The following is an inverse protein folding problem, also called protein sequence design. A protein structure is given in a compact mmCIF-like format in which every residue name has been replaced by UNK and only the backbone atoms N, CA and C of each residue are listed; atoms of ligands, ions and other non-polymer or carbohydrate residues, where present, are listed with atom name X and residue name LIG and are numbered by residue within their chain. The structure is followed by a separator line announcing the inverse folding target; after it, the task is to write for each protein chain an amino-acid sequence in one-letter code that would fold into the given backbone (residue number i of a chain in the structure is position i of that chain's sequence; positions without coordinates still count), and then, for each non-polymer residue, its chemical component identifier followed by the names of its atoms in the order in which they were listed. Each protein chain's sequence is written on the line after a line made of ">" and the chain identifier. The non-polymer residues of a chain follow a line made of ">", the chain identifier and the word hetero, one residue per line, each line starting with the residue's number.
data_IF_092697192745
#
_entry.id   IF_092697192745
#
_cell.length_a   1.000
_cell.length_b   1.000
_cell.length_c   1.000
_cell.angle_alpha   90.00
_cell.angle_beta   90.00
_cell.angle_gamma   90.00
#
_symmetry.space_group_name_H-M   'P 1'
#
loop_
_entity.id
_entity.type
_entity.pdbx_description
1 polymer ?
#
# COMPACT_ATOMS: atom_id res chain seq x y z
N UNK A 1 21.19 2.81 -8.02
CA UNK A 1 20.20 2.82 -8.20
C UNK A 1 19.89 2.26 -10.34
N UNK A 2 20.10 3.80 -10.91
CA UNK A 2 20.56 3.04 -12.18
C UNK A 2 20.73 1.89 -13.16
N UNK A 3 21.63 1.74 -12.40
CA UNK A 3 22.66 0.18 -12.87
C UNK A 3 21.06 -1.19 -11.98
N UNK A 4 20.61 -0.51 -11.04
CA UNK A 4 19.56 -1.83 -10.98
C UNK A 4 18.31 -1.58 -12.01
N UNK A 5 17.92 -1.16 -12.10
CA UNK A 5 16.78 -0.76 -13.16
C UNK A 5 17.10 -0.89 -14.71
N UNK A 6 18.49 -0.67 -14.68
CA UNK A 6 19.40 -1.85 -16.09
C UNK A 6 19.12 -2.60 -16.38
N UNK A 7 19.58 -3.46 -15.09
CA UNK A 7 19.85 -4.75 -14.91
C UNK A 7 18.26 -5.61 -14.57
N UNK A 8 17.46 -4.91 -14.44
CA UNK A 8 15.81 -5.53 -14.56
C UNK A 8 15.69 -5.45 -15.75
N UNK A 9 15.75 -4.50 -16.74
CA UNK A 9 14.99 -4.05 -17.29
C UNK A 9 15.84 -5.19 -19.12
N UNK A 10 16.97 -5.66 -18.98
CA UNK A 10 17.67 -6.45 -19.68
C UNK A 10 17.32 -7.85 -19.42
N UNK A 11 17.65 -7.81 -18.13
CA UNK A 11 17.91 -9.53 -18.08
C UNK A 11 16.30 -10.39 -17.40
N UNK A 12 15.64 -9.40 -16.83
CA UNK A 12 14.11 -9.89 -16.60
C UNK A 12 13.37 -8.70 -16.89
N UNK A 13 13.17 -8.12 -18.39
CA UNK A 13 11.81 -7.56 -18.69
C UNK A 13 10.56 -7.53 -18.09
N UNK A 14 9.80 -8.89 -17.61
CA UNK A 14 8.64 -9.12 -17.58
C UNK A 14 8.76 -9.52 -16.31
N UNK A 15 9.43 -9.62 -15.43
CA UNK A 15 9.26 -9.27 -13.65
C UNK A 15 8.35 -8.71 -13.33
N UNK A 16 7.97 -8.29 -13.18
CA UNK A 16 7.07 -6.72 -13.11
C UNK A 16 5.26 -6.69 -13.72
N UNK A 17 5.59 -7.30 -14.59
CA UNK A 17 4.24 -7.47 -15.61
C UNK A 17 3.07 -8.51 -15.46
N UNK A 18 2.40 -8.90 -15.60
CA UNK A 18 1.53 -9.83 -15.37
C UNK A 18 1.22 -10.59 -16.79
N UNK A 19 1.46 -12.07 -16.99
CA UNK A 19 1.75 -12.55 -18.21
C UNK A 19 0.31 -13.11 -18.97
N UNK A 20 -1.29 -12.54 -18.30
CA UNK A 20 -2.64 -12.59 -18.85
C UNK A 20 -2.31 -11.03 -19.92
N UNK A 21 -1.41 -10.40 -19.37
CA UNK A 21 -1.35 -8.89 -20.84
C UNK A 21 -0.75 -9.49 -22.16
N UNK A 22 -0.11 -10.76 -22.28
CA UNK A 22 0.17 -10.93 -23.70
C UNK A 22 -0.56 -11.46 -24.66
N UNK A 23 -1.85 -11.86 -24.16
CA UNK A 23 -2.63 -12.36 -24.77
C UNK A 23 -3.90 -10.97 -25.65
N UNK A 24 -4.74 -10.91 -26.40
CA UNK A 24 -5.52 -10.45 -27.24
C UNK A 24 -6.48 -9.95 -25.87
N UNK A 25 -6.88 -8.88 -25.39
CA UNK A 25 -8.38 -8.71 -24.54
C UNK A 25 -9.59 -9.16 -25.22
N UNK A 26 -10.42 -10.27 -24.50
CA UNK A 26 -11.55 -10.79 -24.91
C UNK A 26 -12.57 -9.52 -24.38
N UNK A 27 -13.42 -8.93 -24.60
CA UNK A 27 -14.12 -8.37 -23.75
C UNK A 27 -15.29 -9.00 -22.94
N UNK A 28 -15.68 -10.62 -23.09
CA UNK A 28 -16.65 -10.93 -22.99
C UNK A 28 -16.30 -12.28 -21.73
N UNK A 29 -14.53 -12.04 -21.95
CA UNK A 29 -14.69 -12.88 -20.81
C UNK A 29 -13.28 -12.51 -19.78
N UNK A 30 -13.55 -12.14 -19.04
CA UNK A 30 -12.59 -11.71 -17.29
C UNK A 30 -12.02 -12.82 -16.97
N UNK A 31 -10.52 -12.89 -16.71
CA UNK A 31 -9.52 -13.76 -16.14
C UNK A 31 -10.02 -13.61 -14.97
N UNK A 32 -9.68 -15.11 -14.05
CA UNK A 32 -10.21 -15.04 -12.60
C UNK A 32 -9.26 -14.22 -11.51
N UNK A 33 -7.92 -14.17 -11.78
CA UNK A 33 -7.53 -13.79 -11.32
C UNK A 33 -6.83 -12.04 -11.74
N UNK A 34 -7.39 -11.32 -12.01
CA UNK A 34 -6.82 -9.82 -12.38
C UNK A 34 -6.77 -9.01 -11.53
N UNK A 35 -5.59 -8.54 -11.04
CA UNK A 35 -5.14 -7.66 -10.11
C UNK A 35 -4.64 -6.29 -10.92
N UNK A 36 -4.93 -5.35 -10.75
CA UNK A 36 -3.72 -4.35 -10.86
C UNK A 36 -2.30 -4.41 -11.17
N UNK A 37 -1.49 -3.19 -11.51
CA UNK A 37 -0.59 -3.07 -11.39
C UNK A 37 0.38 -3.08 -9.84
N UNK A 38 1.52 -3.35 -10.09
CA UNK A 38 1.55 -2.87 -8.46
C UNK A 38 1.84 -2.09 -7.80
N UNK A 39 2.01 -1.00 -8.49
CA UNK A 39 2.16 0.58 -8.11
C UNK A 39 0.56 0.97 -8.08
N UNK A 40 -0.58 0.39 -8.37
CA UNK A 40 -1.88 0.60 -8.08
C UNK A 40 -2.61 -0.27 -7.22
N UNK A 41 -1.85 -1.22 -6.57
CA UNK A 41 -2.21 -2.30 -5.80
C UNK A 41 -2.73 -1.45 -3.79
N UNK A 42 -2.30 -0.49 -3.78
CA UNK A 42 -2.38 0.54 -2.61
C UNK A 42 -4.02 1.25 -3.13
N UNK A 43 -4.14 1.96 -3.80
CA UNK A 43 -5.72 2.32 -4.58
C UNK A 43 -6.80 1.07 -4.53
N UNK A 44 -6.18 0.15 -4.81
CA UNK A 44 -7.50 -1.59 -5.21
C UNK A 44 -7.30 -1.84 -3.51
N UNK A 45 -6.57 -1.65 -2.43
CA UNK A 45 -6.75 -2.08 -1.35
C UNK A 45 -7.93 -1.51 -0.90
N UNK A 46 -7.83 0.25 -1.32
CA UNK A 46 -8.39 0.83 -0.33
C UNK A 46 -9.99 0.59 -0.51
N UNK A 47 -10.20 0.56 -2.03
CA UNK A 47 -11.63 0.15 -2.76
C UNK A 47 -11.82 -0.96 -2.56
N UNK A 48 -11.11 -2.16 -1.96
CA UNK A 48 -12.20 -2.89 -1.93
C UNK A 48 -12.51 -3.61 -0.16
N UNK A 49 -11.62 -2.31 0.19
CA UNK A 49 -12.04 -2.12 1.89
C UNK A 49 -13.63 -1.56 1.93
N UNK A 50 -13.56 -0.90 1.44
CA UNK A 50 -14.96 0.22 1.17
C UNK A 50 -16.30 -0.22 0.72
N UNK A 51 -17.29 -1.13 0.89
CA UNK A 51 -18.04 -1.85 0.03
C UNK A 51 -19.28 -0.77 -0.27
N UNK A 52 -18.75 0.85 -0.21
CA UNK A 52 -19.54 2.12 -1.31
C UNK A 52 -18.62 2.23 -2.11
N UNK A 53 -19.37 2.35 -3.07
CA UNK A 53 -18.68 2.90 -4.36
C UNK A 53 -18.34 4.29 -4.34
N UNK A 54 -18.93 5.53 -3.70
CA UNK A 54 -18.75 6.89 -3.64
C UNK A 54 -17.44 6.87 -2.61
N UNK A 55 -17.91 6.28 -1.33
CA UNK A 55 -17.23 6.23 -0.03
C UNK A 55 -15.31 5.86 -0.46
N UNK A 56 -15.35 4.62 -1.50
CA UNK A 56 -14.01 4.12 -2.07
C UNK A 56 -13.13 5.40 -2.79
N UNK A 57 -14.40 6.00 -3.59
CA UNK A 57 -13.22 7.09 -4.33
C UNK A 57 -13.25 8.25 -3.42
N UNK A 58 -13.71 8.70 -2.66
CA UNK A 58 -13.38 10.13 -1.44
C UNK A 58 -12.06 9.07 -0.10
N UNK A 59 -12.34 8.10 -0.44
CA UNK A 59 -11.00 7.73 0.10
C UNK A 59 -10.14 7.62 -0.60
N UNK A 60 -9.51 7.35 -1.47
CA UNK A 60 -8.75 7.45 -2.83
C UNK A 60 -8.51 8.69 -2.90
N UNK A 61 -9.27 9.75 -2.74
CA UNK A 61 -8.73 10.95 -3.09
C UNK A 61 -8.20 11.39 -1.84
N UNK A 62 -8.79 10.98 -0.92
CA UNK A 62 -7.86 11.72 0.33
C UNK A 62 -6.80 11.08 0.37
N UNK A 63 -6.47 9.75 0.23
CA UNK A 63 -5.44 9.04 0.76
C UNK A 63 -4.02 10.05 -0.07
N UNK A 64 -4.14 10.83 -1.68
CA UNK A 64 -3.42 11.49 -1.92
C UNK A 64 -3.74 12.85 -1.57
N UNK A 65 -4.71 13.53 -0.96
CA UNK A 65 -4.75 14.38 -0.53
C UNK A 65 -3.45 15.01 0.56
N UNK A 66 -3.29 14.10 1.54
CA UNK A 66 -3.06 13.59 3.14
C UNK A 66 -1.42 13.60 2.21
N UNK A 67 -0.50 12.98 1.20
CA UNK A 67 0.25 13.46 1.04
C UNK A 67 0.97 15.00 0.92
N UNK A 68 0.25 15.57 0.09
CA UNK A 68 0.16 16.93 -0.15
C UNK A 68 0.23 17.95 1.24
N UNK A 69 -0.96 17.42 1.96
CA UNK A 69 -0.84 17.94 3.36
C UNK A 69 0.28 18.41 4.08
N UNK A 70 1.04 16.70 4.28
CA UNK A 70 2.20 16.21 5.15
C UNK A 70 2.98 17.52 4.61
N UNK A 71 3.65 17.86 4.14
CA UNK A 71 4.86 19.02 3.88
C UNK A 71 4.34 20.20 3.92
N UNK A 72 3.43 21.04 4.20
CA UNK A 72 2.49 21.95 4.38
C UNK A 72 2.49 21.75 6.66
N UNK A 73 2.07 20.85 7.12
CA UNK A 73 2.27 20.99 8.21
C UNK A 73 3.08 20.56 9.00
N UNK A 74 4.23 20.50 8.28
CA UNK A 74 5.34 20.06 8.61
C UNK A 74 5.91 21.18 9.73
N UNK A 75 5.87 21.26 11.21
CA UNK A 75 6.28 22.14 11.96
C UNK A 75 7.36 22.19 12.39
N UNK A 76 8.06 21.74 12.43
CA UNK A 76 9.89 20.92 12.90
C UNK A 76 10.55 21.86 11.78
N UNK A 77 11.41 22.20 12.85
CA UNK A 77 12.91 22.83 12.10
C UNK A 77 13.88 22.31 11.67
N UNK A 78 14.23 21.10 12.04
CA UNK A 78 14.97 20.04 11.46
C UNK A 78 14.60 19.46 10.67
N UNK A 79 15.58 20.01 9.35
CA UNK A 79 15.04 18.94 7.77
C UNK A 79 15.18 17.08 8.04
N UNK A 80 16.29 16.83 9.06
CA UNK A 80 16.95 15.81 8.77
C UNK A 80 16.48 14.81 9.93
N UNK A 81 16.20 13.33 9.24
CA UNK A 81 15.23 12.64 9.99
C UNK A 81 16.13 11.48 11.26
N UNK A 82 17.53 12.49 10.91
CA UNK A 82 18.33 11.83 12.34
C UNK A 82 18.04 12.17 13.39
N UNK A 83 17.99 13.36 13.27
CA UNK A 83 17.59 13.86 14.89
C UNK A 83 15.79 14.18 15.10
N UNK A 84 15.43 13.43 14.95
CA UNK A 84 14.14 13.14 15.14
C UNK A 84 13.73 11.61 15.69
N UNK A 85 13.98 11.58 16.92
CA UNK A 85 13.66 9.66 17.43
C UNK A 85 12.53 9.04 17.07
N UNK A 86 11.90 9.82 17.05
CA UNK A 86 9.84 9.54 16.87
C UNK A 86 9.15 9.36 15.41
N UNK A 87 10.15 10.12 14.55
CA UNK A 87 9.92 10.36 12.84
C UNK A 87 10.24 9.26 12.22
N UNK A 88 11.54 8.78 12.15
CA UNK A 88 11.67 7.31 11.23
C UNK A 88 11.56 6.13 11.70
N UNK A 89 11.33 5.88 12.87
CA UNK A 89 9.82 4.62 13.29
C UNK A 89 8.64 4.70 13.39
N UNK A 90 7.98 5.56 13.25
CA UNK A 90 6.92 6.13 12.16
C UNK A 90 6.67 6.04 11.01
N UNK A 91 8.10 6.43 9.88
CA UNK A 91 7.68 5.93 8.85
C UNK A 91 7.96 4.50 8.27
N UNK A 92 9.16 4.29 9.68
CA UNK A 92 9.29 2.53 8.92
C UNK A 92 7.80 1.83 9.27
N UNK A 93 7.54 2.07 10.18
CA UNK A 93 6.02 0.90 10.60
C UNK A 93 4.61 1.46 9.48
N UNK A 94 5.06 2.47 8.98
CA UNK A 94 3.89 2.89 8.01
C UNK A 94 4.65 2.13 6.36
N UNK A 95 5.56 2.44 6.23
CA UNK A 95 6.28 1.68 5.43
C UNK A 95 6.21 -0.16 5.02
N UNK A 96 6.45 -0.62 6.27
CA UNK A 96 5.98 -2.05 6.89
C UNK A 96 4.57 -2.46 6.54
N UNK A 97 3.52 -1.68 7.11
CA UNK A 97 2.28 -1.78 6.74
C UNK A 97 1.63 -1.70 5.57
N UNK A 98 2.54 -0.97 4.15
CA UNK A 98 1.94 -0.90 2.95
C UNK A 98 2.55 -1.52 2.15
N UNK A 99 3.79 -2.57 2.79
CA UNK A 99 4.05 -3.43 2.31
C UNK A 99 3.41 -4.99 2.43
N UNK A 100 3.09 -4.96 3.80
CA UNK A 100 1.99 -6.10 4.29
C UNK A 100 0.81 -6.15 3.60
N UNK A 101 0.18 -4.64 3.19
CA UNK A 101 -1.13 -4.53 2.04
C UNK A 101 -0.44 -4.93 0.67
N UNK A 102 0.11 -5.09 -0.22
CA UNK A 102 1.10 -5.51 -0.90
C UNK A 102 0.97 -6.68 -0.89
N UNK A 103 1.68 -7.22 0.15
CA UNK A 103 2.12 -8.79 0.21
C UNK A 103 0.51 -9.55 0.06
N UNK A 104 -0.23 -9.27 0.56
CA UNK A 104 -2.07 -9.79 0.70
C UNK A 104 -2.03 -10.06 -0.80
N UNK A 105 -1.27 -10.32 -1.83
CA UNK A 105 -1.37 -10.30 -3.23
C UNK A 105 -1.65 -11.90 -3.60
N UNK A 106 -2.48 -12.61 -2.16
CA UNK A 106 -2.32 -13.91 -2.52
C UNK A 106 -4.55 -14.42 -2.97
N UNK A 107 -4.49 -15.10 -3.59
CA UNK A 107 -5.89 -15.64 -4.11
C UNK A 107 -6.87 -15.35 -3.15
N UNK A 108 -8.21 -14.67 -3.38
CA UNK A 108 -9.14 -14.18 -1.95
C UNK A 108 -10.51 -15.69 -2.29
N UNK A 109 -9.77 -17.06 -2.81
CA UNK A 109 -10.43 -18.41 -2.36
C UNK A 109 -10.31 -19.19 -1.48
N UNK A 110 -9.40 -19.45 -0.81
CA UNK A 110 -8.89 -20.30 0.22
C UNK A 110 -8.32 -19.60 1.92
N UNK A 111 -9.02 -19.74 2.71
CA UNK A 111 -8.91 -20.09 3.94
C UNK A 111 -8.29 -18.68 4.50
N UNK A 112 -9.18 -18.00 5.77
CA UNK A 112 -8.29 -16.95 6.39
C UNK A 112 -7.69 -17.95 7.70
N UNK A 113 -6.42 -18.30 7.28
CA UNK A 113 -5.47 -17.99 8.30
C UNK A 113 -5.99 -16.84 9.31
N UNK A 114 -6.12 -17.03 10.61
CA UNK A 114 -6.37 -15.85 11.69
C UNK A 114 -4.91 -14.99 11.74
N UNK A 115 -4.95 -14.16 11.08
CA UNK A 115 -4.13 -12.92 10.56
C UNK A 115 -5.27 -12.17 11.08
N UNK A 116 -4.82 -11.17 11.59
CA UNK A 116 -6.06 -9.85 11.68
C UNK A 116 -5.92 -9.27 11.16
N UNK A 117 -6.83 -9.15 10.18
CA UNK A 117 -7.29 -8.18 9.15
C UNK A 117 -6.74 -6.64 9.47
N UNK A 118 -5.86 -5.96 8.80
CA UNK A 118 -6.13 -4.72 8.74
C UNK A 118 -7.51 -4.39 8.06
N UNK A 119 -8.51 -4.87 8.83
CA UNK A 119 -10.18 -4.47 8.51
C UNK A 119 -10.42 -3.03 8.52
N UNK A 120 -9.73 -2.19 9.05
CA UNK A 120 -9.95 -0.59 8.89
C UNK A 120 -8.73 0.47 8.32
N UNK A 121 -9.01 0.80 7.36
CA UNK A 121 -8.79 1.73 6.78
C UNK A 121 -7.36 2.72 7.78
N UNK A 122 -7.99 3.25 8.95
CA UNK A 122 -7.69 3.13 10.20
C UNK A 122 -5.85 2.85 10.41
N UNK A 123 -5.65 1.55 10.14
CA UNK A 123 -4.76 0.66 10.26
C UNK A 123 -3.64 1.18 9.06
N UNK A 124 -4.13 1.79 8.06
CA UNK A 124 -3.02 2.19 6.65
C UNK A 124 -2.29 3.49 6.85
N UNK A 125 -3.59 4.08 7.54
CA UNK A 125 -3.04 5.94 7.44
C UNK A 125 -2.86 6.16 9.08
N UNK A 126 -3.23 5.93 9.55
CA UNK A 126 -3.29 6.10 11.13
C UNK A 126 -2.00 5.85 12.32
N UNK A 127 -0.69 6.18 13.29
CA UNK A 127 -0.45 5.86 13.92
C UNK A 127 -1.20 4.85 15.00
N UNK A 128 -0.74 3.70 15.47
CA UNK A 128 -1.51 3.42 17.12
C UNK A 128 -1.22 3.84 17.47
N UNK A 129 -1.61 4.54 18.84
CA UNK A 129 -1.22 5.21 19.80
C UNK A 129 -0.81 4.11 20.68
N UNK A 130 0.80 4.40 21.23
CA UNK A 130 1.89 3.59 21.40
C UNK A 130 0.54 3.48 22.98
N UNK A 131 0.95 2.21 22.77
CA UNK A 131 0.16 1.38 24.65
C UNK A 131 1.42 1.67 25.70
N UNK A 132 0.96 2.62 26.33
CA UNK A 132 2.00 2.95 27.20
C UNK A 132 1.35 1.56 28.22
N UNK A 133 2.64 0.98 28.42
CA UNK A 133 3.04 0.16 29.35
C UNK A 133 2.16 0.23 30.58
N UNK A 134 0.97 -0.75 31.07
CA UNK A 134 0.23 -0.55 32.05
C UNK A 134 0.85 -1.03 33.01
N UNK A 135 2.08 -0.75 33.86
CA UNK A 135 2.95 -1.23 34.90
C UNK A 135 1.47 -1.37 36.25
N UNK A 136 0.98 -2.70 36.48
CA UNK A 136 0.53 -2.72 37.75
C UNK A 136 0.92 -4.27 38.17
#
# INVERSE_FOLDING_TARGET
>A
MLTALTMLALFYPNLLGDPDNFTPANPIVTPPHIKPEWYFLFAYAILRSIPNKLGGVLALLSSILVLIVVPILHTSKQRGLTFRPSLPTTILNFSSRYTSTNMNRRNTSRTSVHYHRPSSISTLFFPIPSAKPLVG
#
